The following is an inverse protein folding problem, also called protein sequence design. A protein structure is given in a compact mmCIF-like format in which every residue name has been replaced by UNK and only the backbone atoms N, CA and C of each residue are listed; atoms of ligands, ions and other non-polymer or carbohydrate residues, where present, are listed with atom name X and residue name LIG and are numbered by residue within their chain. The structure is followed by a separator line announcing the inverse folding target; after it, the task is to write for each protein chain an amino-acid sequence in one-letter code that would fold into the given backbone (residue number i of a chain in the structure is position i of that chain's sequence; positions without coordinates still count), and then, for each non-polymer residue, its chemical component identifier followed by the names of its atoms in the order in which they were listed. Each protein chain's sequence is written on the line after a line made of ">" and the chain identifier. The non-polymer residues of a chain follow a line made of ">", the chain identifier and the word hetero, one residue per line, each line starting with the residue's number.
data_IF_079984259131
#
_entry.id   IF_079984259131
#
_cell.length_a   1.000
_cell.length_b   1.000
_cell.length_c   1.000
_cell.angle_alpha   90.00
_cell.angle_beta   90.00
_cell.angle_gamma   90.00
#
_symmetry.space_group_name_H-M   'P 1'
#
loop_
_entity.id
_entity.type
_entity.pdbx_description
1 polymer ?
#
# COMPACT_ATOMS: atom_id res chain seq x y z
N UNK A 1 -13.26 38.31 23.92
CA UNK A 1 -14.23 37.19 24.27
C UNK A 1 -13.31 36.10 23.22
N UNK A 2 -12.20 35.26 23.32
CA UNK A 2 -12.02 34.28 22.58
C UNK A 2 -13.16 33.06 22.72
N UNK A 3 -13.39 32.58 22.42
CA UNK A 3 -14.46 31.14 21.79
C UNK A 3 -13.24 29.96 22.26
N UNK A 4 -13.78 29.36 23.21
CA UNK A 4 -12.74 28.00 23.88
C UNK A 4 -12.77 27.01 22.59
N UNK A 5 -12.01 26.93 22.66
CA UNK A 5 -11.59 25.66 20.80
C UNK A 5 -12.69 24.48 21.11
N UNK A 6 -12.76 23.90 20.15
CA UNK A 6 -14.21 22.88 20.10
C UNK A 6 -13.22 22.04 21.12
N UNK A 7 -13.92 21.09 22.19
CA UNK A 7 -13.34 20.22 22.53
C UNK A 7 -13.39 18.69 21.45
N UNK A 8 -11.94 18.54 21.42
CA UNK A 8 -11.98 17.24 20.69
C UNK A 8 -12.09 16.02 21.50
N UNK A 9 -13.00 15.37 21.23
CA UNK A 9 -12.96 14.11 22.23
C UNK A 9 -12.49 12.84 20.95
N UNK A 10 -11.02 12.60 21.12
CA UNK A 10 -10.65 11.50 20.17
C UNK A 10 -10.87 10.04 21.10
N UNK A 11 -11.91 9.17 20.28
CA UNK A 11 -12.39 7.97 20.84
C UNK A 11 -11.72 7.04 20.11
N UNK A 12 -11.43 5.66 20.74
CA UNK A 12 -10.75 4.33 20.38
C UNK A 12 -12.03 3.58 20.61
N UNK A 13 -12.87 2.69 19.77
CA UNK A 13 -13.26 2.08 19.63
C UNK A 13 -12.39 0.65 19.20
N UNK A 14 -12.46 -0.49 20.05
CA UNK A 14 -12.17 -1.91 19.62
C UNK A 14 -13.06 -2.94 19.68
N UNK A 15 -13.36 -3.63 18.73
CA UNK A 15 -14.21 -4.44 18.79
C UNK A 15 -14.01 -5.55 19.77
N UNK A 16 -12.91 -5.91 20.29
CA UNK A 16 -13.24 -7.75 20.88
C UNK A 16 -12.95 -6.71 22.35
N UNK A 17 -13.19 -5.54 22.58
CA UNK A 17 -12.68 -5.03 24.07
C UNK A 17 -14.30 -3.78 24.10
N UNK A 18 -15.40 -4.72 25.46
CA UNK A 18 -16.63 -4.28 25.85
C UNK A 18 -16.40 -3.22 26.99
N UNK A 19 -15.19 -2.15 26.88
CA UNK A 19 -14.72 -1.31 27.99
C UNK A 19 -14.39 0.07 27.30
N UNK A 20 -14.89 1.40 28.10
CA UNK A 20 -14.47 2.55 27.48
C UNK A 20 -13.11 2.49 27.55
N UNK A 21 -12.34 3.26 26.31
CA UNK A 21 -10.44 3.76 26.86
C UNK A 21 -10.57 4.90 26.26
N UNK A 22 -9.63 5.76 27.08
CA UNK A 22 -9.53 7.14 26.83
C UNK A 22 -8.38 7.33 25.89
N UNK A 23 -8.08 7.87 25.11
CA UNK A 23 -7.03 8.06 23.91
C UNK A 23 -6.30 8.97 24.72
N UNK A 24 -4.68 8.92 25.06
CA UNK A 24 -4.06 9.95 25.50
C UNK A 24 -3.50 10.99 24.28
N UNK A 25 -2.83 10.39 23.42
CA UNK A 25 -2.37 11.04 22.42
C UNK A 25 -2.84 9.68 20.82
N UNK A 26 -2.40 9.96 19.44
CA UNK A 26 -2.13 9.59 18.49
C UNK A 26 -0.99 10.41 17.58
N UNK A 27 -0.67 9.46 16.45
CA UNK A 27 0.31 9.49 15.55
C UNK A 27 -0.07 9.08 14.75
N UNK A 28 0.20 9.19 13.20
CA UNK A 28 -0.42 8.59 12.57
C UNK A 28 -0.08 9.21 10.57
N UNK A 29 -0.03 8.65 9.85
CA UNK A 29 0.30 8.52 8.09
C UNK A 29 -0.62 7.53 6.98
N UNK A 30 -1.32 8.17 6.91
CA UNK A 30 -1.80 7.98 4.99
C UNK A 30 -1.31 8.59 3.76
N UNK A 31 -1.22 8.05 3.04
CA UNK A 31 -0.50 8.04 1.49
C UNK A 31 -1.04 7.40 0.45
N UNK A 32 -1.23 8.06 -0.66
CA UNK A 32 -1.68 7.34 -1.92
C UNK A 32 -0.44 6.10 -2.28
N UNK A 33 -0.85 5.07 -2.19
CA UNK A 33 -0.10 3.82 -3.17
C UNK A 33 0.44 2.80 -1.75
N UNK A 34 0.02 3.70 -0.61
CA UNK A 34 1.14 2.72 0.58
C UNK A 34 -0.10 2.90 2.06
N UNK A 35 0.05 1.44 2.50
CA UNK A 35 -0.93 0.84 3.65
C UNK A 35 -0.55 2.31 4.91
N UNK A 36 -1.61 2.71 5.09
CA UNK A 36 -1.46 3.73 6.58
C UNK A 36 -0.89 2.97 7.88
N UNK A 37 -0.49 3.64 8.74
CA UNK A 37 0.04 3.20 9.89
C UNK A 37 -0.30 4.41 11.43
N UNK A 38 -0.87 3.94 11.94
CA UNK A 38 -1.40 4.94 13.63
C UNK A 38 -0.90 3.74 14.59
N UNK A 39 0.24 5.22 15.55
CA UNK A 39 0.53 4.64 16.79
C UNK A 39 -0.43 5.38 17.49
N UNK A 40 -1.20 5.05 18.54
CA UNK A 40 -2.25 5.55 19.42
C UNK A 40 -1.75 4.76 21.07
N UNK A 41 -1.71 6.15 21.94
CA UNK A 41 -1.52 6.25 23.21
C UNK A 41 -3.09 5.75 23.81
N UNK A 42 -3.50 5.08 24.81
CA UNK A 42 -4.29 5.33 25.80
C UNK A 42 -4.56 4.70 27.03
N UNK A 43 -5.08 4.65 27.88
CA UNK A 43 -5.35 4.21 29.65
C UNK A 43 -6.98 3.73 29.21
N UNK A 44 -7.27 2.60 29.84
CA UNK A 44 -7.89 1.76 30.11
C UNK A 44 -8.48 1.89 31.97
N UNK A 45 -10.09 1.49 31.92
CA UNK A 45 -10.13 1.56 33.42
C UNK A 45 -10.03 0.25 33.69
N UNK A 46 -10.34 -0.51 34.98
CA UNK A 46 -10.02 -1.72 35.47
C UNK A 46 -11.16 -2.77 35.47
N UNK A 47 -11.13 -4.15 34.70
CA UNK A 47 -10.04 -4.85 34.75
C UNK A 47 -9.04 -4.59 33.47
N UNK A 48 -7.66 -5.19 33.53
CA UNK A 48 -7.12 -5.07 32.70
C UNK A 48 -7.01 -5.79 31.48
N UNK A 49 -6.57 -5.37 30.22
CA UNK A 49 -7.72 -6.01 29.16
C UNK A 49 -6.41 -7.16 28.91
N UNK A 50 -6.96 -8.49 27.89
CA UNK A 50 -6.08 -9.29 27.72
C UNK A 50 -5.39 -8.77 26.35
N UNK A 51 -4.18 -8.37 26.31
CA UNK A 51 -3.48 -7.52 25.48
C UNK A 51 -3.46 -8.56 23.94
N UNK A 52 -3.45 -10.06 24.11
CA UNK A 52 -3.13 -10.66 23.47
C UNK A 52 -4.06 -10.93 22.47
N UNK A 53 -5.50 -11.02 23.32
CA UNK A 53 -7.12 -10.90 22.59
C UNK A 53 -7.13 -10.21 21.64
N UNK A 54 -6.52 -8.75 21.87
CA UNK A 54 -7.03 -7.98 20.99
C UNK A 54 -5.50 -7.65 19.77
N UNK A 55 -4.98 -8.31 19.40
CA UNK A 55 -4.23 -8.78 17.97
C UNK A 55 -5.18 -8.70 17.23
N UNK A 56 -5.08 -8.24 15.84
CA UNK A 56 -5.54 -8.72 14.71
C UNK A 56 -7.25 -8.89 15.03
N UNK A 57 -7.72 -8.52 16.00
CA UNK A 57 -9.12 -7.30 16.08
C UNK A 57 -9.06 -5.91 15.60
N UNK A 58 -10.45 -5.59 15.30
CA UNK A 58 -10.57 -4.49 14.40
C UNK A 58 -10.89 -3.22 15.22
N UNK A 59 -10.47 -2.11 15.06
CA UNK A 59 -10.53 -1.17 16.36
C UNK A 59 -10.83 0.02 14.92
N UNK A 60 -11.62 1.60 15.26
CA UNK A 60 -11.81 2.40 14.82
C UNK A 60 -11.25 3.39 16.01
N UNK A 61 -10.49 4.56 15.64
CA UNK A 61 -9.85 5.63 16.27
C UNK A 61 -10.75 7.20 15.38
N UNK A 62 -11.33 7.41 16.37
CA UNK A 62 -12.33 8.76 15.94
C UNK A 62 -11.66 9.69 15.89
N UNK A 63 -11.40 10.98 14.96
CA UNK A 63 -10.82 12.24 15.44
C UNK A 63 -11.79 13.23 15.92
N UNK A 64 -13.19 13.31 16.02
CA UNK A 64 -14.18 13.76 16.25
C UNK A 64 -15.17 13.56 16.97
N UNK A 65 -16.16 13.80 16.84
CA UNK A 65 -17.90 13.42 17.56
C UNK A 65 -18.30 13.28 16.01
N UNK A 66 -18.23 13.51 14.76
CA UNK A 66 -19.09 13.05 13.23
C UNK A 66 -18.72 11.90 13.00
N UNK A 67 -17.42 11.89 13.39
CA UNK A 67 -17.22 10.06 12.62
C UNK A 67 -15.80 10.01 11.67
N UNK A 68 -15.64 11.10 11.75
CA UNK A 68 -14.23 11.36 11.00
C UNK A 68 -13.09 10.67 12.07
N UNK A 69 -12.33 9.63 10.99
CA UNK A 69 -11.22 8.78 11.53
C UNK A 69 -10.78 7.88 10.76
N UNK A 70 -10.24 6.97 11.50
CA UNK A 70 -9.70 5.46 10.98
C UNK A 70 -9.84 4.26 11.54
N UNK A 71 -10.32 3.22 10.56
CA UNK A 71 -10.33 2.08 11.04
C UNK A 71 -9.26 1.46 10.85
N UNK A 72 -8.95 0.21 11.29
CA UNK A 72 -8.06 -0.69 10.96
C UNK A 72 -8.12 -1.92 11.65
N UNK A 73 -7.12 -2.49 11.86
CA UNK A 73 -6.66 -3.74 12.52
C UNK A 73 -5.52 -3.61 13.59
N UNK A 74 -5.33 -3.91 15.10
CA UNK A 74 -4.62 -4.04 15.87
C UNK A 74 -3.19 -5.16 15.33
N UNK A 75 -2.02 -4.31 15.19
CA UNK A 75 -0.95 -4.78 14.89
C UNK A 75 0.03 -5.30 15.98
N UNK A 76 -0.20 -4.28 16.68
CA UNK A 76 0.30 -4.26 17.66
C UNK A 76 0.03 -3.71 18.86
N UNK A 77 -0.12 -4.24 20.29
CA UNK A 77 -0.16 -3.67 21.62
C UNK A 77 1.02 -3.86 22.55
N UNK A 78 0.44 -3.24 23.11
CA UNK A 78 1.91 -3.12 24.46
C UNK A 78 1.27 -2.40 25.82
N UNK A 79 2.01 -2.98 26.98
CA UNK A 79 1.80 -2.25 28.28
C UNK A 79 2.93 -1.41 28.11
N UNK A 80 2.95 0.24 28.73
CA UNK A 80 3.89 0.70 29.70
C UNK A 80 4.29 0.34 30.91
N UNK A 81 5.35 0.12 30.59
CA UNK A 81 6.36 -0.34 32.37
C UNK A 81 6.85 0.22 33.13
N UNK A 82 6.83 1.84 32.39
CA UNK A 82 7.86 3.05 33.34
C UNK A 82 6.13 3.64 34.15
N UNK A 83 5.01 3.31 33.64
CA UNK A 83 3.96 4.03 34.43
C UNK A 83 3.08 2.97 35.13
N UNK A 84 2.79 3.23 36.71
CA UNK A 84 2.29 1.91 37.07
C UNK A 84 0.53 2.66 37.25
N UNK A 85 0.50 3.99 37.16
CA UNK A 85 -1.09 4.21 37.27
C UNK A 85 -1.37 5.78 37.14
N UNK A 86 -2.16 5.55 35.96
CA UNK A 86 -2.94 4.75 35.52
C UNK A 86 -2.35 3.81 34.67
N UNK A 87 -2.37 2.83 34.15
CA UNK A 87 -1.55 1.78 33.45
C UNK A 87 -2.05 2.40 31.46
N UNK A 88 -0.73 2.93 31.06
CA UNK A 88 -0.87 3.35 29.93
C UNK A 88 -0.70 2.28 28.98
N UNK A 89 -1.21 2.33 27.53
CA UNK A 89 -1.10 1.40 26.25
C UNK A 89 -0.75 1.70 24.93
N UNK A 90 -0.44 1.17 24.33
CA UNK A 90 0.33 1.72 22.67
C UNK A 90 -0.25 0.63 22.39
N UNK A 91 -1.06 1.42 20.99
CA UNK A 91 -1.29 0.05 20.13
C UNK A 91 -0.67 1.21 18.21
N UNK A 92 -0.64 -0.29 17.38
CA UNK A 92 -0.70 -0.02 15.81
C UNK A 92 -1.22 -0.42 15.60
N UNK A 93 -2.30 0.34 14.63
CA UNK A 93 -3.30 0.10 14.06
C UNK A 93 -3.12 0.54 12.21
N UNK A 94 -3.14 -0.49 11.54
CA UNK A 94 -2.74 -0.42 10.08
C UNK A 94 -3.94 -1.63 8.97
N UNK A 95 -4.12 -0.91 8.24
CA UNK A 95 -4.59 -2.01 7.16
C UNK A 95 -4.72 -3.17 6.82
N UNK A 96 -5.54 -4.03 6.98
CA UNK A 96 -5.22 -5.80 6.23
C UNK A 96 -4.45 -5.69 5.75
N UNK A 97 -4.14 -4.94 4.32
CA UNK A 97 -3.04 -5.29 3.38
C UNK A 97 -1.55 -4.92 4.01
N UNK A 98 -1.60 -4.52 5.32
CA UNK A 98 -0.13 -4.62 5.54
C UNK A 98 -0.25 -6.05 6.16
N UNK A 99 -0.59 -6.77 6.40
CA UNK A 99 -0.11 -8.44 6.39
C UNK A 99 0.42 -8.93 5.41
N UNK A 100 0.31 -8.16 4.30
CA UNK A 100 0.97 -8.88 3.09
C UNK A 100 2.71 -8.62 3.21
N UNK A 101 2.52 -7.93 3.93
CA UNK A 101 4.47 -7.68 3.82
C UNK A 101 4.97 -9.18 4.47
N UNK A 102 3.95 -9.73 5.23
CA UNK A 102 5.08 -11.34 6.16
C UNK A 102 5.16 -12.58 5.11
N UNK A 103 4.18 -12.22 4.11
CA UNK A 103 4.74 -13.50 2.93
C UNK A 103 5.34 -13.35 1.63
N UNK A 104 6.46 -13.83 1.56
CA UNK A 104 7.43 -13.56 0.58
C UNK A 104 7.38 -15.10 -0.28
N UNK A 105 6.93 -15.00 -1.70
CA UNK A 105 7.05 -15.51 -2.67
C UNK A 105 7.39 -16.07 -3.77
N UNK A 106 7.76 -16.83 -4.55
CA UNK A 106 8.04 -17.08 -5.99
C UNK A 106 7.14 -18.09 -6.59
N UNK A 107 6.35 -17.47 -7.45
CA UNK A 107 5.74 -18.00 -8.52
C UNK A 107 5.46 -17.32 -10.11
N UNK A 108 4.64 -17.69 -10.31
CA UNK A 108 4.37 -17.11 -11.48
C UNK A 108 3.19 -17.11 -12.37
N UNK A 109 3.07 -15.68 -12.86
CA UNK A 109 1.35 -15.98 -13.64
C UNK A 109 1.40 -15.89 -14.75
N UNK A 110 0.96 -16.30 -15.50
CA UNK A 110 0.43 -16.25 -17.16
C UNK A 110 -1.36 -16.41 -17.22
N UNK A 111 -1.10 -15.32 -18.45
CA UNK A 111 -2.37 -14.93 -18.86
C UNK A 111 -3.22 -14.09 -18.08
N UNK A 112 -2.63 -13.77 -17.10
CA UNK A 112 -3.22 -12.88 -16.35
C UNK A 112 -3.07 -11.25 -16.48
N UNK A 113 -3.95 -10.57 -16.59
CA UNK A 113 -3.86 -9.35 -15.95
C UNK A 113 -3.36 -8.57 -14.74
N UNK A 114 -2.83 -7.39 -14.82
CA UNK A 114 -2.21 -6.81 -13.17
C UNK A 114 -3.51 -6.75 -12.03
N UNK A 115 -4.86 -6.48 -12.67
CA UNK A 115 -6.01 -6.43 -11.59
C UNK A 115 -6.35 -7.54 -11.25
N UNK A 116 -6.18 -8.57 -11.86
CA UNK A 116 -6.56 -10.53 -11.51
C UNK A 116 -5.69 -10.76 -10.89
N UNK A 117 -4.31 -10.61 -10.92
CA UNK A 117 -3.32 -10.76 -10.01
C UNK A 117 -3.51 -10.08 -8.54
N UNK A 118 -3.69 -9.19 -8.42
CA UNK A 118 -3.93 -8.07 -7.27
C UNK A 118 -5.19 -9.02 -6.73
N UNK A 119 -6.25 -8.98 -7.21
CA UNK A 119 -7.75 -10.02 -6.90
C UNK A 119 -7.28 -10.86 -6.46
N UNK A 120 -6.66 -11.74 -7.03
CA UNK A 120 -6.27 -13.49 -6.89
C UNK A 120 -5.53 -13.25 -5.05
N UNK A 121 -4.58 -12.56 -5.04
CA UNK A 121 -3.38 -12.49 -3.70
C UNK A 121 -4.59 -11.46 -2.70
N UNK A 122 -5.15 -10.41 -2.68
CA UNK A 122 -6.13 -10.55 -1.72
C UNK A 122 -7.10 -11.10 -1.62
N UNK A 123 -7.29 -11.75 -1.99
CA UNK A 123 -8.32 -13.43 -1.85
C UNK A 123 -7.57 -13.83 -1.10
N UNK A 124 -6.16 -14.46 -1.34
CA UNK A 124 -5.64 -15.16 -0.52
C UNK A 124 -5.28 -14.99 0.67
N UNK A 125 -5.27 -13.63 1.05
CA UNK A 125 -5.50 -13.00 2.28
C UNK A 125 -6.41 -12.72 3.23
N UNK A 126 -7.58 -13.37 2.60
CA UNK A 126 -9.03 -13.01 3.32
C UNK A 126 -9.60 -11.47 3.20
N UNK A 127 -9.09 -10.91 2.20
CA UNK A 127 -9.37 -9.45 1.82
C UNK A 127 -10.15 -9.68 0.80
N UNK A 128 -11.78 -9.84 0.73
CA UNK A 128 -12.66 -10.36 0.18
C UNK A 128 -13.59 -9.18 0.17
N UNK A 129 -14.63 -9.46 -0.77
CA UNK A 129 -15.75 -8.81 -1.38
C UNK A 129 -15.99 -6.89 -1.22
N UNK A 130 -16.35 -6.87 -0.41
CA UNK A 130 -16.50 -5.10 0.05
C UNK A 130 -15.45 -4.23 0.32
N UNK A 131 -14.27 -5.35 1.72
CA UNK A 131 -13.26 -4.81 1.84
C UNK A 131 -12.49 -4.03 0.47
N UNK A 132 -12.44 -4.24 -0.64
CA UNK A 132 -11.55 -4.25 -1.46
C UNK A 132 -12.73 -3.71 -3.01
N UNK A 133 -11.95 -2.76 -4.11
CA UNK A 133 -12.76 -2.67 -4.55
C UNK A 133 -11.89 -1.74 -6.17
N UNK A 134 -12.04 -2.52 -7.40
CA UNK A 134 -11.09 -1.48 -8.84
C UNK A 134 -12.40 -0.75 -9.44
N UNK A 135 -11.85 0.79 -9.54
CA UNK A 135 -12.66 1.72 -10.13
C UNK A 135 -11.80 2.37 -11.21
N UNK A 136 -11.07 1.12 -12.52
CA UNK A 136 -10.70 1.45 -13.35
C UNK A 136 -11.29 1.73 -14.60
N UNK A 137 -10.80 2.84 -15.39
CA UNK A 137 -11.20 3.39 -16.61
C UNK A 137 -10.43 2.73 -17.93
N UNK A 138 -9.25 2.04 -17.97
CA UNK A 138 -8.58 1.30 -18.86
C UNK A 138 -8.55 0.13 -18.96
N UNK A 139 -8.24 -0.71 -20.06
CA UNK A 139 -8.02 -2.08 -19.97
C UNK A 139 -6.73 -2.40 -19.94
N UNK A 140 -6.90 -3.22 -19.25
CA UNK A 140 -5.36 -3.92 -18.90
C UNK A 140 -5.52 -5.55 -19.68
N UNK A 141 -4.22 -5.55 -20.38
CA UNK A 141 -3.84 -6.61 -21.38
C UNK A 141 -3.35 -7.93 -19.82
N UNK A 142 -3.62 -8.95 -20.59
CA UNK A 142 -3.18 -10.00 -20.00
C UNK A 142 -1.40 -10.38 -20.42
N UNK A 143 -0.52 -10.78 -19.56
CA UNK A 143 0.36 -10.93 -19.58
C UNK A 143 1.06 -12.50 -19.84
N UNK A 144 2.04 -12.31 -20.39
CA UNK A 144 2.63 -13.54 -21.13
C UNK A 144 2.98 -14.38 -20.13
N UNK A 145 4.03 -13.33 -18.90
CA UNK A 145 5.04 -13.88 -17.68
C UNK A 145 4.61 -12.79 -16.88
N UNK A 146 4.16 -12.95 -15.48
CA UNK A 146 4.64 -11.90 -14.58
C UNK A 146 5.16 -12.87 -13.08
N UNK A 147 6.17 -12.74 -12.73
CA UNK A 147 7.39 -13.21 -12.15
C UNK A 147 6.88 -12.63 -10.28
N UNK A 148 6.42 -13.55 -9.73
CA UNK A 148 7.02 -12.74 -8.02
C UNK A 148 8.55 -13.51 -7.78
N UNK A 149 9.71 -13.04 -7.73
CA UNK A 149 10.44 -13.63 -7.12
C UNK A 149 11.50 -13.55 -5.78
N UNK A 150 11.08 -13.66 -5.16
CA UNK A 150 11.66 -13.40 -3.34
C UNK A 150 10.94 -12.24 -2.95
N UNK A 151 9.94 -11.63 -3.38
CA UNK A 151 9.35 -10.18 -2.88
C UNK A 151 8.60 -10.89 -2.27
N UNK A 152 8.17 -9.74 -1.23
CA UNK A 152 6.58 -9.95 -0.48
C UNK A 152 5.30 -9.70 -1.30
N UNK A 153 4.54 -10.17 -0.93
CA UNK A 153 3.15 -10.27 -1.70
C UNK A 153 2.10 -8.31 -1.85
N UNK A 154 2.99 -7.63 -0.82
CA UNK A 154 2.63 -6.43 -0.62
C UNK A 154 3.74 -5.70 -1.71
N UNK A 155 5.20 -6.06 -1.54
CA UNK A 155 5.96 -5.41 -2.70
C UNK A 155 5.48 -5.79 -4.31
N UNK A 156 5.46 -7.02 -4.28
CA UNK A 156 4.97 -7.03 -5.82
C UNK A 156 3.44 -6.44 -6.14
N UNK A 157 2.39 -6.80 -5.33
CA UNK A 157 0.96 -5.93 -5.39
C UNK A 157 1.27 -4.14 -5.75
N UNK A 158 2.18 -3.75 -4.88
CA UNK A 158 2.51 -2.11 -5.04
C UNK A 158 3.52 -2.16 -6.54
N UNK A 159 4.30 -3.09 -6.42
CA UNK A 159 5.47 -2.85 -8.24
C UNK A 159 4.58 -2.89 -9.16
N UNK A 160 3.36 -4.19 -9.11
CA UNK A 160 2.41 -4.03 -10.60
C UNK A 160 2.07 -2.86 -10.57
N UNK A 161 1.41 -2.30 -9.68
CA UNK A 161 0.09 -1.06 -9.64
C UNK A 161 1.08 0.07 -10.05
N UNK A 162 1.99 0.37 -9.39
CA UNK A 162 2.81 1.56 -10.52
C UNK A 162 3.55 1.11 -11.79
N UNK A 163 3.69 -0.01 -11.90
CA UNK A 163 4.24 -0.35 -13.44
C UNK A 163 2.89 0.05 -14.11
N UNK A 164 1.57 -0.36 -14.33
CA UNK A 164 0.33 -0.08 -14.81
C UNK A 164 -0.22 1.35 -14.45
N UNK A 165 0.21 2.03 -13.76
CA UNK A 165 -0.34 3.51 -13.22
C UNK A 165 -1.18 3.21 -12.18
N UNK A 166 -1.38 2.09 -11.97
CA UNK A 166 -3.00 1.74 -10.86
C UNK A 166 -2.09 2.61 -9.71
N UNK A 167 -3.05 3.63 -9.05
CA UNK A 167 -3.24 3.95 -7.61
C UNK A 167 -4.21 3.17 -6.59
N UNK A 168 -3.56 3.34 -5.49
CA UNK A 168 -5.10 2.67 -4.71
C UNK A 168 -4.53 3.58 -3.12
N UNK A 169 -6.13 3.85 -2.76
CA UNK A 169 -6.28 4.86 -1.01
C UNK A 169 -7.10 4.21 -0.41
N UNK A 170 -7.48 4.37 0.52
CA UNK A 170 -8.34 4.10 1.84
C UNK A 170 -9.30 4.80 1.76
N UNK A 171 -10.42 4.01 1.98
CA UNK A 171 -12.06 4.88 2.41
C UNK A 171 -12.43 4.32 3.85
N UNK A 172 -12.41 5.23 5.12
CA UNK A 172 -12.87 4.62 6.12
C UNK A 172 -14.15 4.98 6.72
N UNK A 173 -14.68 4.35 7.74
CA UNK A 173 -15.82 4.74 8.05
C UNK A 173 -15.77 4.11 9.45
N UNK A 174 -16.43 3.71 10.61
CA UNK A 174 -16.71 3.64 11.99
C UNK A 174 -16.70 1.84 11.52
N UNK A 175 -17.66 1.44 10.85
CA UNK A 175 -17.78 -0.13 10.33
C UNK A 175 -16.74 -0.88 9.87
N UNK A 176 -15.52 -0.01 9.29
CA UNK A 176 -14.40 -1.09 8.31
C UNK A 176 -13.98 0.21 7.56
N UNK A 177 -12.90 -0.83 6.61
CA UNK A 177 -12.41 0.14 5.33
C UNK A 177 -12.52 -0.01 4.56
N UNK A 178 -12.03 0.32 3.18
CA UNK A 178 -12.31 -0.22 2.06
C UNK A 178 -10.84 0.23 1.00
N UNK A 179 -10.22 -0.89 0.32
CA UNK A 179 -9.09 -0.51 -0.05
C UNK A 179 -9.85 -0.25 -1.93
N UNK A 180 -9.20 1.25 -2.19
CA UNK A 180 -9.78 1.09 -3.48
C UNK A 180 -8.61 1.45 -4.36
N UNK A 181 -8.55 0.73 -5.84
CA UNK A 181 -7.78 0.93 -6.61
C UNK A 181 -8.48 1.68 -7.58
N UNK A 182 -7.41 2.76 -8.37
CA UNK A 182 -7.93 3.70 -9.53
C UNK A 182 -6.68 3.71 -10.24
N UNK A 183 -7.17 4.04 -11.30
CA UNK A 183 -6.43 4.88 -12.82
C UNK A 183 -6.50 5.89 -13.20
N UNK A 184 -7.53 6.69 -12.85
CA UNK A 184 -8.25 7.83 -13.20
C UNK A 184 -8.51 8.98 -11.86
N UNK A 185 -8.60 9.87 -12.15
CA UNK A 185 -8.73 11.18 -11.08
C UNK A 185 -10.23 11.17 -10.69
N UNK A 186 -11.22 10.65 -11.29
CA UNK A 186 -12.33 10.36 -10.78
C UNK A 186 -12.60 9.67 -9.50
N UNK A 187 -12.01 8.77 -9.22
CA UNK A 187 -11.70 7.73 -8.02
C UNK A 187 -11.51 8.71 -6.72
N UNK A 188 -11.29 9.70 -7.17
CA UNK A 188 -10.92 10.49 -5.67
C UNK A 188 -11.81 11.08 -5.47
N UNK A 189 -12.24 11.01 -4.28
CA UNK A 189 -13.32 11.78 -3.31
C UNK A 189 -13.30 13.22 -3.22
N UNK A 190 -14.05 13.90 -3.35
CA UNK A 190 -14.11 15.61 -3.79
C UNK A 190 -14.75 16.14 -2.27
N UNK A 191 -14.28 16.58 -1.46
CA UNK A 191 -15.03 16.91 -0.21
C UNK A 191 -14.96 18.74 0.02
N UNK A 192 -16.00 19.20 0.52
CA UNK A 192 -15.99 20.54 0.61
C UNK A 192 -14.91 21.06 1.92
N UNK A 193 -14.29 21.99 1.65
CA UNK A 193 -12.97 22.69 2.71
C UNK A 193 -14.25 23.16 3.88
N UNK A 194 -14.03 22.66 5.05
CA UNK A 194 -15.44 23.48 6.29
C UNK A 194 -14.33 23.83 6.95
N UNK A 195 -12.99 24.56 6.19
CA UNK A 195 -12.21 25.37 7.13
C UNK A 195 -10.94 25.95 5.66
N UNK A 196 -10.20 27.27 6.49
CA UNK A 196 -9.12 27.64 5.34
C UNK A 196 -7.78 26.68 5.81
N UNK A 197 -7.88 26.28 4.28
CA UNK A 197 -5.95 25.77 4.22
C UNK A 197 -5.25 27.01 4.22
N UNK A 198 -4.43 27.47 4.98
CA UNK A 198 -3.32 28.19 4.72
C UNK A 198 -2.31 26.82 4.24
N UNK A 199 -1.94 27.60 3.32
CA UNK A 199 -0.58 26.51 2.04
C UNK A 199 1.04 27.39 2.59
N UNK A 200 1.37 26.59 2.96
CA UNK A 200 3.38 27.02 3.15
C UNK A 200 3.51 27.35 2.08
N UNK A 201 4.12 28.38 1.56
CA UNK A 201 5.11 28.71 0.33
C UNK A 201 5.94 27.14 0.62
N UNK A 202 6.15 26.63 0.06
CA UNK A 202 7.85 25.62 -0.41
C UNK A 202 8.78 26.23 -1.07
N UNK A 203 9.76 26.20 -0.01
CA UNK A 203 11.01 26.52 -0.31
C UNK A 203 11.38 27.07 -1.88
N UNK A 204 11.87 27.91 -2.68
CA UNK A 204 11.97 28.27 -4.47
C UNK A 204 13.19 27.11 -4.33
N UNK A 205 12.64 25.84 -5.35
CA UNK A 205 13.48 25.03 -5.88
C UNK A 205 13.35 25.55 -7.79
N UNK A 206 14.81 25.80 -8.15
CA UNK A 206 14.68 26.16 -9.45
C UNK A 206 14.05 24.81 -10.30
N UNK A 207 13.53 24.90 -11.62
CA UNK A 207 12.77 23.91 -12.32
C UNK A 207 13.72 23.37 -13.59
N UNK A 208 13.99 22.32 -13.27
CA UNK A 208 14.53 21.75 -14.56
C UNK A 208 13.32 21.61 -15.64
N UNK A 209 13.81 21.06 -16.81
CA UNK A 209 13.33 21.60 -17.74
C UNK A 209 12.74 20.29 -18.50
N UNK A 210 10.98 19.91 -18.57
CA UNK A 210 10.54 18.96 -19.26
C UNK A 210 8.97 18.75 -18.26
N UNK A 211 8.39 18.31 -19.08
CA UNK A 211 6.84 18.27 -18.90
C UNK A 211 6.46 17.05 -17.61
N UNK A 212 7.42 15.78 -17.87
CA UNK A 212 7.08 14.80 -16.84
C UNK A 212 8.11 15.53 -15.78
N UNK A 213 8.39 16.26 -15.40
CA UNK A 213 9.12 16.53 -13.96
C UNK A 213 7.97 17.99 -13.29
N UNK A 214 7.49 18.92 -13.88
CA UNK A 214 6.59 19.92 -13.42
C UNK A 214 5.42 19.13 -12.53
N UNK A 215 5.25 18.00 -12.18
CA UNK A 215 4.00 17.68 -11.56
C UNK A 215 4.81 17.51 -10.04
N UNK A 216 5.96 16.65 -10.17
CA UNK A 216 6.85 16.64 -8.88
C UNK A 216 7.38 17.72 -8.44
N UNK A 217 7.30 18.84 -9.19
CA UNK A 217 7.77 20.22 -8.78
C UNK A 217 6.97 20.81 -7.98
N UNK A 218 5.61 20.85 -8.50
CA UNK A 218 4.04 21.45 -8.25
C UNK A 218 3.53 20.82 -6.60
N UNK A 219 4.36 20.17 -5.85
CA UNK A 219 3.87 19.86 -4.20
C UNK A 219 3.53 21.09 -3.51
N UNK A 220 2.76 21.27 -2.49
CA UNK A 220 2.50 22.02 -1.71
C UNK A 220 2.19 21.21 -0.37
N UNK A 221 3.19 21.75 0.70
CA UNK A 221 2.88 21.26 1.79
C UNK A 221 2.04 22.39 2.57
N UNK A 222 1.17 21.76 3.23
CA UNK A 222 0.30 22.24 4.44
C UNK A 222 0.08 21.89 5.43
N UNK A 223 -0.27 22.68 6.32
CA UNK A 223 -1.12 21.87 8.12
C UNK A 223 -2.28 22.81 8.05
N UNK A 224 -2.97 22.15 9.05
CA UNK A 224 -4.59 22.36 9.50
C UNK A 224 -4.68 21.58 10.87
N UNK A 225 -6.36 21.52 11.00
CA UNK A 225 -6.87 20.76 11.98
C UNK A 225 -7.95 20.54 11.58
N UNK A 226 -8.18 20.40 10.04
CA UNK A 226 -9.48 19.12 9.56
C UNK A 226 -9.27 18.10 9.67
N UNK A 227 -10.15 17.23 10.60
CA UNK A 227 -10.21 16.25 10.76
C UNK A 227 -10.87 15.29 9.84
N UNK A 228 -11.49 15.74 8.77
CA UNK A 228 -12.09 14.91 7.82
C UNK A 228 -11.05 14.73 6.31
N UNK A 229 -9.85 14.93 6.79
CA UNK A 229 -8.77 15.23 5.44
C UNK A 229 -7.99 13.54 5.76
N UNK A 230 -8.62 12.82 4.66
CA UNK A 230 -7.53 11.60 4.35
C UNK A 230 -6.70 11.72 3.03
N UNK A 231 -5.84 10.78 2.80
CA UNK A 231 -5.07 10.93 1.46
C UNK A 231 -6.26 10.31 0.57
N UNK A 232 -6.09 10.84 -0.96
CA UNK A 232 -7.12 10.51 -1.83
C UNK A 232 -7.96 10.97 -1.59
N UNK A 233 -8.31 12.27 -1.03
CA UNK A 233 -9.21 13.27 -1.05
C UNK A 233 -8.98 15.00 -2.13
N UNK A 234 -10.00 15.08 -2.49
CA UNK A 234 -9.62 16.77 -3.48
C UNK A 234 -10.19 17.68 -2.60
N UNK A 235 -9.70 18.95 -2.65
CA UNK A 235 -10.02 19.95 -2.11
C UNK A 235 -10.24 21.15 -3.09
N UNK A 236 -11.19 21.95 -3.14
CA UNK A 236 -10.75 23.11 -3.26
C UNK A 236 -10.52 24.37 -2.38
N UNK A 237 -9.55 24.95 -3.26
CA UNK A 237 -8.63 25.67 -2.15
C UNK A 237 -8.49 27.23 -3.16
N UNK A 238 -9.37 28.40 -1.90
CA UNK A 238 -9.16 29.55 -2.56
C UNK A 238 -7.55 29.90 -3.76
N UNK A 239 -7.90 30.32 -4.49
CA UNK A 239 -6.61 31.16 -5.14
C UNK A 239 -6.32 32.57 -4.05
N UNK A 240 -5.24 32.77 -4.70
CA UNK A 240 -4.48 33.73 -4.13
C UNK A 240 -5.33 35.25 -3.98
N UNK A 241 -5.20 36.59 -3.37
CA UNK A 241 -6.02 37.41 -3.24
C UNK A 241 -6.00 37.79 -5.13
N UNK A 242 -7.11 38.31 -5.17
CA UNK A 242 -7.12 38.99 -6.72
C UNK A 242 -7.63 38.07 -8.02
N UNK A 243 -7.76 36.56 -7.81
CA UNK A 243 -7.66 35.28 -8.32
C UNK A 243 -9.14 34.60 -8.23
N UNK A 244 -10.41 34.96 -8.45
CA UNK A 244 -11.67 34.42 -8.12
C UNK A 244 -11.86 33.09 -8.44
N UNK A 245 -10.85 32.20 -8.60
CA UNK A 245 -11.02 30.60 -8.96
C UNK A 245 -10.39 30.15 -7.89
N UNK A 246 -11.21 29.30 -7.49
CA UNK A 246 -10.64 28.42 -6.53
C UNK A 246 -10.00 26.69 -7.25
N UNK A 247 -8.93 26.67 -7.04
CA UNK A 247 -8.06 25.78 -7.53
C UNK A 247 -8.22 24.70 -6.94
N UNK A 248 -7.96 23.25 -7.32
CA UNK A 248 -8.54 21.75 -7.05
C UNK A 248 -7.19 21.02 -6.72
N UNK A 249 -7.23 20.52 -5.73
CA UNK A 249 -5.98 19.77 -5.27
C UNK A 249 -6.07 18.64 -4.96
N UNK A 250 -4.91 17.63 -5.18
CA UNK A 250 -5.10 16.07 -4.92
C UNK A 250 -4.01 16.00 -3.21
N UNK A 251 -4.97 15.64 -2.44
CA UNK A 251 -4.13 14.94 -1.41
C UNK A 251 -3.03 13.97 -1.29
N UNK A 252 -1.97 13.91 -1.39
CA UNK A 252 -1.23 12.46 -1.71
C UNK A 252 -0.77 11.99 -0.28
N UNK A 253 -0.49 12.83 0.50
CA UNK A 253 -0.69 12.77 2.04
C UNK A 253 -0.83 13.43 3.49
N UNK A 254 -1.19 12.47 4.19
CA UNK A 254 -1.78 13.25 5.41
C UNK A 254 -1.06 12.38 7.06
N UNK A 255 -0.46 13.40 7.66
CA UNK A 255 -0.02 12.89 8.96
C UNK A 255 -0.48 14.14 9.76
N UNK A 256 -1.30 12.57 10.53
CA UNK A 256 -2.19 12.97 11.47
C UNK A 256 -1.48 13.10 13.20
N UNK A 257 -1.88 14.23 14.09
CA UNK A 257 -1.31 14.32 15.02
C UNK A 257 -2.43 14.91 15.79
N UNK A 258 -3.12 13.73 17.15
CA UNK A 258 -4.31 14.26 18.21
C UNK A 258 -2.97 14.01 19.53
N UNK A 259 -4.01 15.05 20.79
CA UNK A 259 -3.49 14.73 21.94
C UNK A 259 -4.48 15.66 22.60
N UNK A 260 -5.06 14.68 24.26
CA UNK A 260 -6.34 15.44 25.12
C UNK A 260 -5.26 16.22 25.87
N UNK A 261 -5.84 17.11 26.61
CA UNK A 261 -4.72 18.17 27.29
C UNK A 261 -5.73 17.85 28.51
N UNK A 262 -6.49 17.56 28.75
CA UNK A 262 -7.30 17.20 30.14
C UNK A 262 -6.94 16.26 31.09
N UNK A 263 -6.25 15.24 30.22
CA UNK A 263 -5.27 14.17 30.81
C UNK A 263 -3.77 14.20 30.80
N UNK A 264 -3.00 15.10 30.22
CA UNK A 264 -1.59 15.15 30.46
C UNK A 264 -1.52 16.08 31.53
N UNK A 265 -2.53 16.90 31.76
CA UNK A 265 -2.14 18.10 32.80
C UNK A 265 -2.52 17.32 34.21
N UNK A 266 -3.25 15.97 35.20
CA UNK A 266 -3.53 15.16 36.03
C UNK A 266 -2.34 14.58 36.14
N UNK A 267 -1.74 14.20 34.94
CA UNK A 267 -0.59 13.29 34.98
C UNK A 267 0.93 13.82 34.74
N UNK A 268 0.94 15.09 34.32
CA UNK A 268 2.49 16.27 34.10
C UNK A 268 2.50 16.66 36.01
N UNK A 269 1.71 16.46 36.74
CA UNK A 269 2.09 17.04 37.70
C UNK A 269 2.76 15.92 38.87
N UNK A 270 3.09 14.67 38.72
CA UNK A 270 3.94 13.38 38.55
C UNK A 270 5.15 13.81 38.15
N UNK A 271 4.99 14.43 36.77
CA UNK A 271 6.51 13.84 36.20
C UNK A 271 7.21 15.95 35.85
N UNK A 272 7.71 16.50 36.28
CA UNK A 272 8.35 17.70 35.89
C UNK A 272 9.28 17.67 34.55
N UNK A 273 9.50 16.73 33.90
CA UNK A 273 10.35 16.58 33.07
C UNK A 273 9.92 16.58 31.65
N UNK A 274 8.69 16.09 31.55
CA UNK A 274 7.78 16.37 30.22
C UNK A 274 7.28 17.65 29.50
N UNK A 275 7.78 18.65 30.23
CA UNK A 275 7.52 19.64 29.28
C UNK A 275 8.39 20.16 28.29
N UNK A 276 8.29 19.57 27.22
CA UNK A 276 8.19 20.25 26.04
C UNK A 276 7.12 19.94 24.45
N UNK A 277 6.59 20.44 24.77
CA UNK A 277 5.57 20.41 23.17
C UNK A 277 4.55 19.53 22.96
N UNK A 278 3.78 18.78 24.11
CA UNK A 278 2.74 18.23 23.41
C UNK A 278 1.84 19.06 23.62
N UNK A 279 1.43 19.31 21.94
CA UNK A 279 0.24 20.04 21.49
C UNK A 279 -1.09 19.11 21.27
N UNK A 280 -1.85 20.32 22.31
CA UNK A 280 -3.17 19.60 22.05
C UNK A 280 -4.16 20.17 20.91
N UNK A 281 -4.87 18.91 21.33
CA UNK A 281 -5.90 19.07 20.01
C UNK A 281 -5.45 18.14 18.91
N UNK A 282 -6.59 18.31 18.18
CA UNK A 282 -6.51 17.78 16.89
C UNK A 282 -5.37 18.53 15.53
N UNK A 283 -4.34 17.87 14.95
CA UNK A 283 -3.41 18.91 13.72
C UNK A 283 -3.49 17.30 12.68
N UNK A 284 -2.73 18.59 11.17
CA UNK A 284 -2.59 17.34 10.47
C UNK A 284 -1.61 18.73 10.00
N UNK A 285 -0.17 17.51 9.03
CA UNK A 285 0.36 17.95 7.76
C UNK A 285 -0.42 17.48 6.72
N UNK A 286 -0.16 18.17 5.68
CA UNK A 286 -0.71 17.19 4.40
C UNK A 286 0.48 17.55 3.18
N UNK A 287 0.32 16.78 2.33
CA UNK A 287 0.73 17.47 0.58
C UNK A 287 -0.03 17.18 -0.46
N UNK A 288 -0.18 18.00 -1.09
CA UNK A 288 -0.89 18.44 -1.86
C UNK A 288 -0.27 18.29 -3.60
N UNK A 289 -0.89 18.03 -4.51
CA UNK A 289 -0.69 18.18 -6.11
C UNK A 289 -1.96 18.91 -6.82
N UNK A 290 -1.21 19.36 -7.62
CA UNK A 290 -2.63 20.20 -8.70
C UNK A 290 -3.69 19.22 -9.04
N UNK A 291 -4.33 19.43 -9.33
CA UNK A 291 -5.51 18.63 -10.16
C UNK A 291 -5.64 18.76 -11.11
N UNK A 292 -5.01 19.86 -11.92
CA UNK A 292 -4.78 19.94 -13.39
C UNK A 292 -3.99 18.66 -14.20
N UNK A 293 -3.18 18.01 -13.03
CA UNK A 293 -1.89 17.21 -13.93
C UNK A 293 -2.52 15.39 -12.74
N UNK A 294 -2.81 14.45 -13.88
CA UNK A 294 -3.19 13.33 -14.05
C UNK A 294 -2.38 12.45 -12.66
N UNK A 295 -2.48 11.91 -11.81
CA UNK A 295 -1.60 11.59 -11.08
C UNK A 295 -1.42 10.27 -11.14
N UNK A 296 -0.21 10.02 -10.84
CA UNK A 296 0.17 8.69 -11.56
C UNK A 296 1.46 8.36 -10.08
N UNK A 297 1.24 6.93 -9.59
CA UNK A 297 2.16 6.75 -8.56
C UNK A 297 3.46 6.57 -8.64
N UNK A 298 4.15 7.09 -8.04
CA UNK A 298 5.55 7.48 -8.04
C UNK A 298 6.36 5.56 -8.49
N UNK A 299 7.17 5.47 -9.38
CA UNK A 299 7.73 4.33 -9.53
C UNK A 299 9.03 4.02 -8.57
N UNK A 300 8.27 3.94 -6.87
CA UNK A 300 8.86 3.34 -5.70
C UNK A 300 9.67 2.14 -5.65
N UNK A 301 9.00 0.98 -6.29
CA UNK A 301 9.35 -0.33 -6.14
C UNK A 301 10.14 -1.01 -6.87
N UNK A 302 11.38 -1.33 -7.01
CA UNK A 302 11.86 -2.26 -8.18
C UNK A 302 11.94 -3.26 -8.11
N UNK A 303 11.80 -4.16 -9.26
CA UNK A 303 12.01 -4.90 -9.67
C UNK A 303 12.37 -6.20 -8.77
N UNK A 304 12.91 -7.02 -9.19
CA UNK A 304 13.91 -7.57 -8.48
C UNK A 304 14.50 -8.52 -9.71
N UNK A 305 16.41 -8.15 -9.95
CA UNK A 305 16.96 -8.59 -10.49
C UNK A 305 17.19 -10.34 -10.62
N UNK A 306 16.96 -11.09 -11.33
CA UNK A 306 17.27 -12.43 -11.42
C UNK A 306 18.20 -13.08 -12.45
N UNK A 307 19.08 -13.56 -11.80
CA UNK A 307 19.95 -14.58 -12.59
C UNK A 307 19.54 -15.83 -13.19
N UNK A 308 20.41 -16.49 -14.27
CA UNK A 308 20.20 -17.86 -15.13
C UNK A 308 19.28 -18.71 -13.91
N UNK A 309 18.46 -19.42 -14.42
CA UNK A 309 18.12 -20.55 -13.60
C UNK A 309 17.62 -21.56 -14.37
N UNK A 310 17.74 -22.95 -13.72
CA UNK A 310 17.61 -23.96 -14.17
C UNK A 310 16.09 -24.16 -14.20
N UNK A 311 15.49 -24.71 -15.24
CA UNK A 311 13.76 -25.74 -15.12
C UNK A 311 13.90 -26.52 -16.05
N UNK A 312 12.84 -27.93 -15.33
CA UNK A 312 12.62 -29.08 -16.26
C UNK A 312 11.83 -28.33 -17.46
N UNK A 313 11.84 -29.49 -18.52
CA UNK A 313 10.67 -29.21 -19.55
C UNK A 313 9.76 -30.22 -19.26
N UNK A 314 8.41 -30.12 -19.16
CA UNK A 314 7.20 -30.92 -18.83
C UNK A 314 6.18 -31.22 -19.71
N UNK A 315 6.20 -29.80 -21.29
CA UNK A 315 5.83 -30.55 -22.93
C UNK A 315 6.55 -29.61 -23.46
N UNK A 316 6.70 -29.80 -25.02
CA UNK A 316 6.71 -29.43 -26.11
C UNK A 316 5.36 -29.24 -27.04
N UNK A 317 5.91 -27.77 -27.56
CA UNK A 317 4.71 -27.34 -28.65
C UNK A 317 4.76 -28.08 -29.58
N UNK A 318 3.81 -28.55 -30.53
CA UNK A 318 3.60 -29.18 -31.83
C UNK A 318 4.51 -28.82 -32.86
N UNK A 319 4.60 -27.14 -32.62
CA UNK A 319 5.24 -26.37 -33.51
C UNK A 319 7.23 -27.19 -33.64
N UNK A 320 7.52 -27.22 -32.38
CA UNK A 320 8.23 -27.55 -31.84
C UNK A 320 8.94 -28.85 -32.75
N UNK A 321 8.07 -30.20 -32.86
CA UNK A 321 8.09 -31.48 -33.63
C UNK A 321 7.69 -31.25 -34.71
N UNK A 322 7.31 -30.05 -35.20
CA UNK A 322 7.20 -30.22 -37.05
C UNK A 322 8.74 -29.72 -37.44
N UNK A 323 9.93 -29.24 -36.91
CA UNK A 323 10.92 -28.79 -37.10
C UNK A 323 11.10 -27.39 -37.78
N UNK A 324 9.99 -26.35 -37.03
CA UNK A 324 10.38 -24.96 -37.50
C UNK A 324 11.02 -24.20 -35.34
N UNK A 325 11.71 -24.55 -35.17
CA UNK A 325 12.69 -24.98 -33.80
C UNK A 325 12.89 -23.14 -33.76
N UNK A 326 12.53 -22.26 -34.36
CA UNK A 326 12.35 -20.72 -33.60
C UNK A 326 11.47 -20.03 -33.54
N UNK A 327 10.11 -21.13 -33.45
CA UNK A 327 8.89 -20.86 -33.24
C UNK A 327 8.41 -21.70 -31.92
N UNK A 328 9.44 -22.46 -31.53
CA UNK A 328 9.16 -23.85 -30.79
C UNK A 328 9.19 -22.99 -29.31
N UNK A 329 8.08 -23.64 -28.53
CA UNK A 329 7.69 -23.01 -27.06
C UNK A 329 7.67 -24.33 -26.27
N UNK A 330 8.74 -24.35 -25.09
CA UNK A 330 8.71 -25.29 -24.19
C UNK A 330 8.06 -25.12 -23.11
N UNK A 331 6.87 -25.97 -22.33
CA UNK A 331 6.67 -25.87 -21.34
C UNK A 331 7.58 -26.33 -20.08
N UNK A 332 8.05 -25.36 -18.97
CA UNK A 332 8.88 -25.24 -18.28
C UNK A 332 8.29 -25.27 -16.87
N UNK A 333 8.73 -26.35 -15.77
CA UNK A 333 8.75 -26.33 -14.08
C UNK A 333 9.78 -25.62 -14.02
N UNK A 334 9.91 -24.46 -12.94
CA UNK A 334 11.09 -23.89 -12.25
C UNK A 334 10.84 -24.59 -10.77
N UNK A 335 11.85 -24.90 -9.81
CA UNK A 335 11.98 -25.78 -8.74
C UNK A 335 11.96 -25.06 -7.91
N UNK A 336 11.61 -23.80 -8.19
CA UNK A 336 11.48 -23.06 -6.58
C UNK A 336 10.15 -22.48 -6.72
N UNK A 337 9.46 -22.95 -7.77
CA UNK A 337 7.71 -22.83 -7.91
C UNK A 337 7.32 -24.14 -7.28
N UNK A 338 7.23 -23.92 -6.06
CA UNK A 338 6.53 -24.86 -4.88
C UNK A 338 4.89 -24.30 -4.82
N UNK A 339 4.10 -24.29 -5.44
CA UNK A 339 2.61 -23.76 -5.39
C UNK A 339 1.72 -25.31 -5.98
N UNK A 340 2.42 -26.45 -6.11
CA UNK A 340 2.65 -27.36 -6.21
C UNK A 340 1.01 -28.57 -6.84
N UNK A 341 0.36 -27.41 -7.30
CA UNK A 341 -0.60 -27.45 -7.97
C UNK A 341 -0.32 -28.15 -9.62
N UNK A 342 -0.09 -29.82 -9.93
CA UNK A 342 0.42 -29.95 -10.78
C UNK A 342 -0.55 -29.50 -12.18
N UNK A 343 -1.13 -28.10 -11.87
CA UNK A 343 -2.19 -27.93 -13.30
C UNK A 343 -1.22 -26.96 -13.55
N UNK A 344 -1.82 -26.72 -14.70
CA UNK A 344 -1.45 -25.37 -16.02
C UNK A 344 -0.59 -24.13 -15.29
N UNK A 345 -1.28 -23.96 -13.91
CA UNK A 345 -1.08 -22.76 -13.56
C UNK A 345 0.65 -23.08 -13.30
N UNK A 346 1.36 -23.79 -12.62
CA UNK A 346 2.88 -23.79 -12.03
C UNK A 346 3.73 -24.07 -13.33
N UNK A 347 3.59 -24.04 -14.09
CA UNK A 347 4.58 -23.82 -15.12
C UNK A 347 4.14 -23.01 -16.71
N UNK A 348 5.12 -22.56 -16.88
CA UNK A 348 5.38 -21.63 -18.24
C UNK A 348 5.96 -22.03 -19.31
N UNK A 349 5.09 -21.60 -20.81
CA UNK A 349 5.53 -21.64 -22.27
C UNK A 349 6.40 -20.51 -22.23
N UNK A 350 7.89 -20.99 -22.61
CA UNK A 350 8.81 -19.89 -23.08
C UNK A 350 9.36 -20.32 -24.44
N UNK A 351 9.77 -19.13 -24.70
CA UNK A 351 10.35 -19.08 -26.25
C UNK A 351 11.99 -19.78 -25.92
N UNK A 352 12.57 -19.84 -26.76
CA UNK A 352 14.19 -19.99 -26.83
C UNK A 352 15.05 -18.52 -27.46
N UNK A 353 16.22 -17.84 -26.81
CA UNK A 353 16.64 -17.69 -27.53
C UNK A 353 17.30 -17.80 -28.63
N UNK A 354 17.53 -16.46 -29.43
CA UNK A 354 17.84 -16.34 -31.37
C UNK A 354 18.76 -17.82 -31.86
N UNK A 355 19.74 -18.20 -30.51
CA UNK A 355 20.77 -18.91 -31.02
C UNK A 355 20.77 -20.05 -30.38
N UNK A 356 19.74 -20.74 -29.55
CA UNK A 356 19.78 -21.88 -28.82
C UNK A 356 19.38 -22.61 -29.58
N UNK A 357 20.20 -24.34 -29.27
CA UNK A 357 20.10 -25.14 -29.25
C UNK A 357 20.01 -26.76 -28.51
N UNK A 358 19.71 -27.72 -28.82
CA UNK A 358 19.76 -28.80 -28.41
C UNK A 358 20.91 -29.22 -29.50
N UNK A 359 22.01 -29.89 -29.13
CA UNK A 359 22.78 -30.40 -29.93
C UNK A 359 22.55 -32.05 -30.33
N UNK A 360 22.52 -32.81 -28.72
CA UNK A 360 22.49 -34.09 -28.70
C UNK A 360 20.99 -35.11 -28.42
N UNK A 361 19.83 -34.50 -28.04
CA UNK A 361 18.88 -34.56 -27.37
C UNK A 361 17.18 -34.52 -28.12
N UNK A 362 16.48 -35.22 -28.73
CA UNK A 362 15.15 -34.80 -29.26
C UNK A 362 14.81 -34.16 -27.86
N UNK A 363 14.09 -32.49 -27.80
CA UNK A 363 13.51 -32.03 -26.79
C UNK A 363 12.23 -32.79 -26.38
N UNK A 364 12.04 -33.47 -24.58
CA UNK A 364 11.00 -33.98 -24.78
C UNK A 364 10.86 -33.57 -23.18
N UNK A 365 9.73 -34.01 -22.74
CA UNK A 365 9.68 -33.80 -21.06
C UNK A 365 10.35 -34.68 -20.23
N UNK A 366 10.56 -34.25 -19.15
CA UNK A 366 12.14 -34.92 -18.21
C UNK A 366 13.28 -34.23 -18.35
N UNK A 367 13.47 -33.12 -19.60
CA UNK A 367 14.66 -32.32 -19.78
C UNK A 367 15.10 -31.29 -18.85
N UNK A 368 16.24 -30.95 -18.42
CA UNK A 368 16.89 -29.68 -17.55
C UNK A 368 17.29 -28.84 -18.58
N UNK A 369 16.33 -27.63 -18.71
CA UNK A 369 17.19 -26.08 -19.64
C UNK A 369 17.57 -25.47 -18.76
N UNK A 370 18.46 -24.42 -19.20
CA UNK A 370 19.13 -23.07 -18.66
C UNK A 370 18.02 -22.00 -18.88
N UNK A 371 17.35 -21.18 -17.86
CA UNK A 371 16.55 -20.34 -18.64
C UNK A 371 17.72 -18.83 -17.72
N UNK A 372 17.87 -18.03 -19.36
CA UNK A 372 17.73 -16.98 -18.55
C UNK A 372 16.96 -15.51 -18.90
N UNK A 373 17.04 -14.52 -17.94
CA UNK A 373 16.11 -13.62 -18.02
C UNK A 373 16.70 -12.48 -18.88
N UNK A 374 16.25 -11.43 -19.58
CA UNK A 374 16.37 -10.57 -20.64
C UNK A 374 16.61 -9.43 -19.47
N UNK A 375 18.01 -8.76 -19.87
CA UNK A 375 18.29 -7.85 -18.83
C UNK A 375 17.67 -7.96 -17.39
N UNK A 376 18.14 -9.17 -17.10
CA UNK A 376 17.83 -9.58 -15.29
C UNK A 376 16.17 -9.30 -15.06
N UNK A 377 15.03 -9.42 -15.81
CA UNK A 377 13.74 -8.82 -15.89
C UNK A 377 13.05 -10.91 -15.24
N UNK A 378 12.45 -10.51 -14.43
CA UNK A 378 11.82 -12.04 -13.99
C UNK A 378 10.35 -12.07 -14.97
N UNK A 379 10.27 -11.21 -15.68
CA UNK A 379 9.01 -11.30 -16.42
C UNK A 379 9.29 -11.12 -17.58
N UNK A 380 10.89 -11.36 -18.03
CA UNK A 380 11.21 -11.56 -19.74
C UNK A 380 12.17 -13.07 -19.32
N UNK A 381 11.64 -14.21 -19.61
CA UNK A 381 12.37 -16.00 -19.30
C UNK A 381 12.88 -16.01 -20.52
N UNK A 382 13.84 -16.36 -20.99
CA UNK A 382 13.90 -17.29 -22.73
C UNK A 382 14.96 -18.40 -22.01
N UNK A 383 14.77 -19.53 -22.81
CA UNK A 383 15.76 -20.85 -22.99
C UNK A 383 16.99 -20.52 -23.69
N UNK A 384 18.06 -20.68 -22.39
CA UNK A 384 19.37 -19.93 -23.56
C UNK A 384 20.20 -21.20 -23.77
N UNK A 385 19.55 -22.36 -23.02
CA UNK A 385 20.78 -23.86 -23.17
C UNK A 385 20.05 -25.21 -22.66
N UNK A 386 20.24 -26.26 -23.29
CA UNK A 386 20.11 -27.36 -22.17
C UNK A 386 21.15 -28.07 -21.52
N UNK A 387 20.84 -28.30 -20.45
CA UNK A 387 21.93 -28.66 -19.13
C UNK A 387 22.13 -30.43 -19.33
N UNK A 388 21.68 -31.30 -20.25
CA UNK A 388 22.09 -32.46 -20.87
C UNK A 388 23.40 -32.63 -21.50
N UNK A 389 23.95 -31.63 -22.13
CA UNK A 389 24.91 -31.40 -22.94
C UNK A 389 26.06 -30.99 -22.73
N UNK A 390 26.10 -31.57 -21.32
CA UNK A 390 27.60 -31.24 -20.51
C UNK A 390 28.94 -32.14 -20.88
#
# INVERSE_FOLDING_TARGET
>A
MFSPAPQTHFNLTLDALDQDVQVLAFTGEEAIGKPYFFKVEFVCERPEPELQSLVDSEAFLAFDTQGNGVHGRIYHIGKDTEHAHPQRYHLALVPHLSYLRHRTNQRIYQQFSVPAIVALILEEHGILGDAYRFQLGSTYPKRDCCTQFGETDLHFIQRLCEEEGIHFHFQHSAQGHVLVFGDHQAVFQRIEPTMVVTPEPAGAINPPTGEYRRAAYRQVEGQGACTALHSGHVLDIPGPPGQERNEAWLLTRVIHAGGQPQLSDEYAADNPGAGDGQQLGYRNRFTLVPWDLAYRPPSAHEKPLVSSQTAVVIAVDDEALRGDRHLARLKVKFPWDREGRFDDKSSCWLGGAANWRCATTPLQAGVEVRVTFVESDPDQPLISGCLCCG
#
